data_IF_874093833462
#
_entry.id   IF_874093833462
#
_cell.length_a   1.000
_cell.length_b   1.000
_cell.length_c   1.000
_cell.angle_alpha   90.00
_cell.angle_beta   90.00
_cell.angle_gamma   90.00
#
_symmetry.space_group_name_H-M   'P 1'
#
loop_
_entity.id
_entity.type
_entity.pdbx_description
1 polymer ?
#
# COMPACT_ATOMS: atom_id res chain seq x y z
N UNK A 1 -45.38 21.74 40.95
CA UNK A 1 -45.40 22.25 39.29
C UNK A 1 -44.74 21.66 38.97
N UNK A 2 -44.84 20.64 38.57
CA UNK A 2 -44.21 19.99 37.27
C UNK A 2 -43.93 21.12 35.67
N UNK A 3 -43.37 21.33 35.35
CA UNK A 3 -42.89 21.79 33.77
C UNK A 3 -41.98 21.04 32.88
N UNK A 4 -42.79 20.64 32.14
CA UNK A 4 -41.47 20.14 31.14
C UNK A 4 -40.77 21.05 30.54
N UNK A 5 -39.53 20.98 31.29
CA UNK A 5 -38.10 21.70 30.92
C UNK A 5 -37.08 20.79 30.78
N UNK A 6 -35.82 20.79 29.80
CA UNK A 6 -34.76 20.19 29.57
C UNK A 6 -34.18 21.25 30.15
N UNK A 7 -32.92 21.02 30.58
CA UNK A 7 -31.47 22.02 31.12
C UNK A 7 -30.70 21.50 30.81
N UNK A 8 -29.62 22.49 30.16
CA UNK A 8 -28.06 22.76 29.73
C UNK A 8 -27.19 22.19 30.98
N UNK A 9 -26.61 21.23 30.65
CA UNK A 9 -25.81 21.05 31.56
C UNK A 9 -24.43 21.28 30.84
N UNK A 10 -23.32 22.60 31.20
CA UNK A 10 -21.95 22.80 30.81
C UNK A 10 -20.88 21.82 31.49
N UNK A 11 -20.18 22.46 32.40
CA UNK A 11 -19.31 21.89 32.95
C UNK A 11 -19.74 21.51 34.61
N UNK A 12 -20.02 20.42 34.82
CA UNK A 12 -20.37 20.36 35.77
C UNK A 12 -20.22 18.65 36.62
N UNK A 13 -20.25 18.40 37.51
CA UNK A 13 -20.19 17.12 37.87
C UNK A 13 -21.64 16.82 38.90
N UNK A 14 -22.57 16.16 38.75
CA UNK A 14 -23.89 15.75 39.16
C UNK A 14 -24.27 14.42 39.92
N UNK A 15 -24.67 14.54 40.95
CA UNK A 15 -24.44 13.63 42.00
C UNK A 15 -26.15 13.65 41.85
N UNK A 16 -27.18 13.03 41.47
CA UNK A 16 -28.37 12.90 41.72
C UNK A 16 -28.89 11.81 42.38
N UNK A 17 -29.02 12.13 43.81
CA UNK A 17 -30.01 10.58 44.82
C UNK A 17 -31.39 11.05 45.24
N UNK A 18 -32.33 9.81 44.96
CA UNK A 18 -33.25 10.03 45.44
C UNK A 18 -33.36 8.64 46.77
N UNK A 19 -33.75 10.00 48.39
CA UNK A 19 -33.47 9.28 49.34
C UNK A 19 -34.73 8.62 49.64
N UNK A 20 -35.75 8.61 49.33
CA UNK A 20 -37.00 7.89 49.64
C UNK A 20 -37.27 6.81 49.69
N UNK A 21 -38.17 6.46 50.49
CA UNK A 21 -38.12 4.52 50.29
C UNK A 21 -38.68 3.96 48.96
N UNK A 22 -39.91 5.21 48.12
CA UNK A 22 -40.62 4.59 47.23
C UNK A 22 -39.65 5.00 46.14
N UNK A 23 -39.80 3.96 45.09
CA UNK A 23 -39.06 3.41 43.77
C UNK A 23 -39.12 4.85 42.73
N UNK A 24 -38.91 6.35 43.30
CA UNK A 24 -38.93 7.19 42.26
C UNK A 24 -37.66 7.42 41.44
N UNK A 25 -37.67 7.75 40.36
CA UNK A 25 -36.52 8.64 39.46
C UNK A 25 -35.60 9.83 40.45
N UNK A 26 -34.30 9.71 40.13
CA UNK A 26 -33.74 11.01 41.15
C UNK A 26 -33.59 11.80 40.28
N UNK A 27 -33.96 11.86 39.16
CA UNK A 27 -34.27 12.77 37.81
C UNK A 27 -35.42 12.40 37.08
N UNK A 28 -36.81 13.05 36.99
CA UNK A 28 -37.88 12.83 36.41
C UNK A 28 -37.82 12.87 34.96
N UNK A 29 -38.83 12.09 34.05
CA UNK A 29 -38.29 12.67 32.47
C UNK A 29 -39.25 14.21 32.27
N UNK A 30 -39.52 14.82 33.17
CA UNK A 30 -40.01 15.86 32.44
C UNK A 30 -38.56 16.81 32.69
N UNK A 31 -37.57 16.73 33.38
CA UNK A 31 -36.18 17.57 33.60
C UNK A 31 -35.12 16.74 33.15
N UNK A 32 -35.13 16.68 32.22
CA UNK A 32 -33.71 15.84 31.41
C UNK A 32 -32.71 16.71 30.85
N UNK A 33 -31.88 16.45 32.04
CA UNK A 33 -30.41 17.27 31.59
C UNK A 33 -29.70 16.79 30.07
N UNK A 34 -29.92 17.94 29.34
CA UNK A 34 -29.07 18.14 27.84
C UNK A 34 -27.76 18.72 28.27
N UNK A 35 -26.72 17.26 27.47
CA UNK A 35 -25.20 18.26 27.24
C UNK A 35 -25.12 19.53 26.42
N UNK A 36 -24.81 20.21 27.03
CA UNK A 36 -24.63 21.87 26.00
C UNK A 36 -23.90 21.79 25.27
N UNK A 37 -23.64 22.29 23.57
CA UNK A 37 -22.60 22.23 22.80
C UNK A 37 -21.03 22.39 23.47
N UNK A 38 -20.46 21.51 22.94
CA UNK A 38 -19.26 22.22 22.93
C UNK A 38 -19.03 21.32 24.28
N UNK A 39 -19.87 20.33 25.21
CA UNK A 39 -19.53 19.72 26.25
C UNK A 39 -19.75 18.31 25.89
N UNK A 40 -19.03 17.06 26.55
CA UNK A 40 -18.73 15.94 26.73
C UNK A 40 -19.16 14.87 27.81
N UNK A 41 -19.89 14.26 28.01
CA UNK A 41 -19.94 13.41 28.99
C UNK A 41 -18.91 12.39 28.99
N UNK A 42 -18.33 12.63 30.19
CA UNK A 42 -16.82 12.05 30.51
C UNK A 42 -17.34 10.32 31.93
N UNK A 43 -17.75 11.00 32.82
CA UNK A 43 -18.26 9.87 33.23
C UNK A 43 -19.50 9.79 33.99
N UNK A 44 -20.90 8.79 33.68
CA UNK A 44 -21.91 8.76 33.79
C UNK A 44 -22.13 7.03 34.60
N UNK A 45 -22.79 6.69 35.60
CA UNK A 45 -23.34 5.87 36.37
C UNK A 45 -24.29 6.02 36.77
N UNK A 46 -25.25 4.51 37.04
CA UNK A 46 -26.55 5.01 37.75
C UNK A 46 -26.76 3.69 38.06
N UNK A 47 -27.58 3.60 38.88
CA UNK A 47 -28.16 3.07 40.61
C UNK A 47 -30.00 2.34 40.20
N UNK A 48 -30.23 1.20 39.30
CA UNK A 48 -31.21 0.46 38.57
C UNK A 48 -32.30 0.99 40.66
N UNK A 49 -33.80 0.66 40.45
CA UNK A 49 -34.65 0.30 41.58
C UNK A 49 -34.26 -0.89 42.42
N UNK A 50 -33.72 -1.97 41.66
CA UNK A 50 -33.19 -3.10 42.23
C UNK A 50 -31.63 -3.43 43.10
N UNK A 51 -30.86 -1.73 42.89
CA UNK A 51 -29.61 -1.50 43.20
C UNK A 51 -28.40 -1.91 42.72
N UNK A 52 -28.96 -2.35 41.27
CA UNK A 52 -27.53 -2.75 40.37
C UNK A 52 -27.10 -1.44 39.75
N UNK A 53 -25.55 -1.41 39.28
CA UNK A 53 -24.90 -0.54 39.00
C UNK A 53 -24.91 -0.41 37.70
N UNK A 54 -25.15 0.46 36.61
CA UNK A 54 -24.85 0.57 34.98
C UNK A 54 -24.21 1.75 35.19
N UNK A 55 -23.27 1.18 33.90
CA UNK A 55 -22.26 2.38 32.88
C UNK A 55 -23.40 3.13 31.94
N UNK A 56 -23.54 4.08 31.95
CA UNK A 56 -24.61 4.78 31.38
C UNK A 56 -23.53 5.21 29.93
N UNK A 57 -22.29 5.29 30.22
CA UNK A 57 -21.65 5.96 29.01
C UNK A 57 -21.59 4.32 27.77
N UNK A 58 -20.99 3.49 28.54
CA UNK A 58 -20.86 1.62 27.96
C UNK A 58 -22.42 1.71 27.16
N UNK A 59 -23.57 1.91 27.54
CA UNK A 59 -24.41 1.86 27.49
C UNK A 59 -24.94 2.97 26.09
N UNK A 60 -24.27 3.63 25.44
CA UNK A 60 -24.65 4.78 24.80
C UNK A 60 -26.20 5.46 25.02
N UNK A 61 -26.93 5.30 25.89
CA UNK A 61 -27.72 6.33 27.05
C UNK A 61 -27.34 7.44 27.52
N UNK A 62 -28.28 8.37 27.54
CA UNK A 62 -28.31 9.80 28.02
C UNK A 62 -29.56 10.02 28.72
N UNK A 63 -30.56 9.01 28.70
CA UNK A 63 -31.76 9.06 29.50
C UNK A 63 -31.22 8.39 31.00
N UNK A 64 -31.76 9.67 32.20
CA UNK A 64 -31.47 9.71 33.19
C UNK A 64 -32.16 9.38 34.12
N UNK A 65 -34.04 9.19 33.65
CA UNK A 65 -34.93 9.72 34.24
C UNK A 65 -35.02 8.43 35.03
N UNK A 66 -34.84 7.10 34.32
CA UNK A 66 -34.88 5.34 35.20
C UNK A 66 -34.61 5.28 36.17
N UNK A 67 -33.10 6.10 36.48
CA UNK A 67 -32.69 5.37 37.59
C UNK A 67 -32.43 6.21 39.07
N UNK A 68 -32.61 5.47 40.12
CA UNK A 68 -32.39 5.71 41.62
C UNK A 68 -31.51 6.92 42.20
N UNK A 69 -30.36 6.63 41.62
CA UNK A 69 -28.76 7.32 41.49
C UNK A 69 -28.23 7.38 40.26
N UNK A 70 -28.46 9.30 40.09
CA UNK A 70 -27.17 9.09 38.97
C UNK A 70 -26.39 10.08 39.35
N UNK A 71 -25.02 9.59 38.68
CA UNK A 71 -23.92 10.23 38.82
C UNK A 71 -23.35 11.01 37.50
N UNK A 72 -22.98 11.98 36.84
CA UNK A 72 -22.04 12.34 35.75
C UNK A 72 -21.18 13.46 35.71
N UNK A 73 -20.63 12.99 35.06
CA UNK A 73 -19.93 14.50 34.99
C UNK A 73 -19.37 14.82 33.25
N UNK A 74 -19.65 16.32 33.28
CA UNK A 74 -19.68 16.77 31.81
C UNK A 74 -18.07 17.60 32.12
N UNK A 75 -17.34 17.69 30.70
CA UNK A 75 -16.15 18.63 30.72
C UNK A 75 -16.35 18.81 29.29
N UNK A 76 -15.63 20.40 29.41
CA UNK A 76 -15.79 21.35 27.99
C UNK A 76 -14.72 20.47 26.49
N UNK A 77 -15.02 20.31 25.54
CA UNK A 77 -14.82 19.86 24.51
C UNK A 77 -14.56 20.81 23.82
N UNK A 78 -13.00 20.40 22.86
CA UNK A 78 -12.40 21.46 22.03
C UNK A 78 -12.76 20.66 20.37
N UNK A 79 -12.73 21.11 19.49
CA UNK A 79 -12.71 20.84 17.96
C UNK A 79 -11.28 20.52 17.63
N UNK A 80 -11.09 19.79 17.41
CA UNK A 80 -9.13 19.01 16.87
C UNK A 80 -9.97 18.58 15.85
N UNK A 81 -9.02 19.23 14.91
CA UNK A 81 -8.91 19.00 12.98
C UNK A 81 -7.83 18.02 12.83
N UNK A 82 -7.80 16.87 12.23
CA UNK A 82 -6.75 16.44 11.65
C UNK A 82 -6.29 16.43 10.17
N UNK A 83 -5.39 17.29 9.81
CA UNK A 83 -5.08 17.70 8.48
C UNK A 83 -4.25 16.76 8.03
N UNK A 84 -4.77 15.94 7.00
CA UNK A 84 -4.05 14.72 6.37
C UNK A 84 -3.21 15.30 5.44
N UNK A 85 -1.96 14.86 5.05
CA UNK A 85 -1.72 15.26 3.71
C UNK A 85 -0.76 14.18 3.01
N UNK A 86 -0.32 13.90 1.75
CA UNK A 86 -0.90 14.85 0.57
C UNK A 86 -2.93 14.60 0.49
N UNK A 87 -3.18 15.66 -0.78
CA UNK A 87 -4.13 16.24 -0.16
C UNK A 87 -5.72 14.99 -1.04
N UNK A 88 -4.92 14.72 -1.97
CA UNK A 88 -5.29 13.59 -3.33
C UNK A 88 -5.30 12.03 -2.75
N UNK A 89 -5.07 11.63 -1.24
CA UNK A 89 -5.51 10.76 -0.73
C UNK A 89 -6.80 10.41 -0.27
N UNK A 90 -7.13 8.96 -0.93
CA UNK A 90 -8.22 8.23 -1.23
C UNK A 90 -8.57 7.51 0.10
N UNK A 91 -9.75 7.55 0.62
CA UNK A 91 -10.29 6.42 1.63
C UNK A 91 -9.49 6.85 3.05
N UNK A 92 -9.37 8.25 3.40
CA UNK A 92 -8.81 8.11 4.89
C UNK A 92 -9.45 8.31 5.73
N UNK A 93 -9.47 7.25 7.09
CA UNK A 93 -9.87 6.91 7.96
C UNK A 93 -8.70 7.78 9.76
N UNK A 94 -9.67 8.13 10.33
CA UNK A 94 -8.84 8.62 11.35
C UNK A 94 -9.67 7.99 12.24
N UNK A 95 -8.70 7.21 13.53
CA UNK A 95 -8.54 6.98 14.42
C UNK A 95 -8.12 7.86 15.75
N UNK A 96 -9.29 7.95 17.00
CA UNK A 96 -8.50 8.27 18.17
C UNK A 96 -9.22 7.49 19.24
N UNK A 97 -8.34 6.94 20.11
CA UNK A 97 -8.23 5.58 20.65
C UNK A 97 -8.50 4.16 20.24
N UNK A 98 -8.27 4.27 18.65
CA UNK A 98 -8.88 2.93 17.88
C UNK A 98 -10.15 3.30 17.73
N UNK A 99 -11.15 4.11 18.11
CA UNK A 99 -12.63 4.43 17.46
C UNK A 99 -12.17 5.73 16.25
N UNK A 100 -12.89 5.03 14.86
CA UNK A 100 -13.09 5.69 14.03
C UNK A 100 -14.28 7.43 14.27
N UNK A 101 -13.70 8.55 13.65
CA UNK A 101 -14.13 9.59 14.10
C UNK A 101 -14.27 10.39 13.05
N UNK A 102 -15.19 11.58 12.63
CA UNK A 102 -15.27 12.59 11.90
C UNK A 102 -14.54 13.62 12.07
N UNK A 103 -14.43 13.99 10.96
CA UNK A 103 -13.18 15.36 11.32
C UNK A 103 -13.99 16.84 10.85
N UNK A 104 -13.82 17.23 11.02
CA UNK A 104 -13.35 17.30 13.10
C UNK A 104 -14.32 16.65 13.84
N UNK A 105 -13.57 16.78 14.81
CA UNK A 105 -14.12 15.74 16.06
C UNK A 105 -13.81 16.35 17.48
N UNK A 106 -14.45 16.69 18.36
CA UNK A 106 -14.73 17.21 19.54
C UNK A 106 -14.06 16.56 20.98
N UNK A 107 -13.32 16.69 21.10
CA UNK A 107 -12.71 16.15 22.19
C UNK A 107 -11.92 16.84 23.55
N UNK A 108 -12.17 16.29 24.64
CA UNK A 108 -12.03 16.89 25.92
C UNK A 108 -10.41 17.14 26.61
N UNK A 109 -9.92 18.15 27.09
CA UNK A 109 -8.63 17.93 27.29
C UNK A 109 -8.43 16.47 27.66
N UNK A 110 -6.95 16.28 27.26
CA UNK A 110 -6.21 14.85 27.50
C UNK A 110 -5.09 14.80 26.25
N UNK A 111 -4.98 13.43 26.25
CA UNK A 111 -3.85 12.84 25.00
C UNK A 111 -4.40 11.64 25.01
N UNK A 112 -4.50 11.44 23.41
CA UNK A 112 -4.85 10.63 22.91
C UNK A 112 -4.68 9.77 21.78
N UNK A 113 -4.08 9.28 21.27
CA UNK A 113 -3.93 8.36 20.50
C UNK A 113 -4.00 8.04 19.34
N UNK A 114 -3.68 8.79 18.08
CA UNK A 114 -4.30 8.79 16.78
C UNK A 114 -3.57 7.78 15.78
N UNK A 115 -4.49 7.37 15.02
CA UNK A 115 -3.93 6.48 13.83
C UNK A 115 -4.75 6.89 12.70
N UNK A 116 -4.16 7.16 11.81
CA UNK A 116 -4.61 7.18 10.51
C UNK A 116 -4.15 6.22 8.91
N UNK A 117 -5.25 6.04 8.28
CA UNK A 117 -5.12 5.16 7.58
C UNK A 117 -5.71 5.57 5.95
N UNK A 118 -5.10 5.31 5.23
CA UNK A 118 -5.32 5.89 3.64
C UNK A 118 -4.86 4.71 2.59
N UNK A 119 -5.73 4.72 1.41
CA UNK A 119 -5.01 3.79 0.52
C UNK A 119 -3.87 3.89 -0.10
N UNK A 120 -2.75 3.14 -0.80
CA UNK A 120 -1.80 3.20 -0.91
C UNK A 120 -0.97 3.74 0.13
N UNK A 121 -1.16 3.75 1.32
CA UNK A 121 -0.07 4.45 2.32
C UNK A 121 0.45 3.81 3.74
N UNK A 122 1.10 3.79 3.93
CA UNK A 122 1.72 3.19 5.60
C UNK A 122 0.49 4.10 6.22
N UNK A 123 0.26 3.16 7.83
CA UNK A 123 -0.63 3.49 8.55
C UNK A 123 0.27 4.74 9.48
N UNK A 124 -0.26 5.50 9.83
CA UNK A 124 0.05 6.51 10.99
C UNK A 124 -0.40 6.12 12.07
N UNK A 125 0.72 6.15 12.89
CA UNK A 125 -0.05 6.30 14.40
C UNK A 125 1.40 7.72 15.04
N UNK A 126 0.24 7.72 16.25
CA UNK A 126 0.79 9.15 16.84
C UNK A 126 0.19 9.54 18.22
N UNK A 127 0.27 10.33 19.02
CA UNK A 127 -0.44 11.00 20.04
C UNK A 127 -0.51 12.89 19.63
N UNK A 128 -1.88 13.28 19.83
CA UNK A 128 -2.19 14.43 20.01
C UNK A 128 -2.91 14.83 21.49
N UNK A 129 -1.97 15.50 22.10
CA UNK A 129 -2.60 16.56 23.34
C UNK A 129 -3.26 17.97 23.12
N UNK A 130 -5.31 17.38 23.81
CA UNK A 130 -5.92 18.58 23.74
C UNK A 130 -5.90 19.39 25.07
N UNK A 131 -5.51 20.67 25.10
CA UNK A 131 -5.16 21.34 26.11
C UNK A 131 -6.82 22.18 26.31
N UNK A 132 -7.17 22.78 27.21
CA UNK A 132 -8.05 24.07 27.85
C UNK A 132 -7.72 25.19 27.58
N UNK A 133 -6.31 25.10 27.19
CA UNK A 133 -5.97 26.66 26.87
C UNK A 133 -6.40 27.31 25.55
N UNK A 134 -6.66 26.57 24.57
CA UNK A 134 -6.46 26.78 23.35
C UNK A 134 -7.86 26.52 23.04
N UNK A 135 -8.81 27.37 21.70
CA UNK A 135 -10.41 27.17 21.38
C UNK A 135 -10.58 26.17 20.54
N UNK A 136 -9.25 26.05 19.86
CA UNK A 136 -9.22 24.93 18.60
C UNK A 136 -7.94 23.93 18.92
N UNK A 137 -7.75 23.01 17.99
CA UNK A 137 -6.54 22.21 17.74
C UNK A 137 -6.20 21.65 16.25
N UNK A 138 -5.49 21.78 15.54
CA UNK A 138 -5.08 21.23 14.58
C UNK A 138 -3.90 20.21 14.81
N UNK A 139 -3.64 18.98 14.18
CA UNK A 139 -2.86 18.02 14.20
C UNK A 139 -2.12 18.00 12.56
N UNK A 140 -1.35 18.04 11.86
CA UNK A 140 -0.83 17.67 10.87
C UNK A 140 -0.43 16.42 10.37
N UNK A 141 -0.38 15.68 9.73
CA UNK A 141 -0.37 14.11 9.84
C UNK A 141 -0.03 14.56 8.08
N UNK A 142 1.36 14.11 8.11
CA UNK A 142 2.09 13.52 6.70
C UNK A 142 1.99 12.30 6.63
N UNK A 143 1.31 11.79 5.47
CA UNK A 143 0.95 10.08 4.99
C UNK A 143 2.19 9.48 4.02
N UNK A 144 2.85 8.65 3.81
CA UNK A 144 3.58 8.11 3.31
C UNK A 144 3.26 7.18 2.54
N UNK A 145 3.19 7.28 0.74
CA UNK A 145 2.72 6.18 0.02
C UNK A 145 3.77 4.54 0.59
N UNK A 146 3.33 3.79 0.21
CA UNK A 146 3.65 3.01 -0.26
C UNK A 146 4.92 2.49 -1.20
N UNK A 147 6.06 1.83 -0.86
CA UNK A 147 6.83 1.48 -2.29
C UNK A 147 6.42 0.71 -3.67
N UNK A 148 6.73 0.98 -4.68
CA UNK A 148 6.47 0.68 -5.92
C UNK A 148 6.33 -0.97 -6.25
N UNK A 149 5.74 -1.94 -6.37
CA UNK A 149 6.41 -3.64 -6.46
C UNK A 149 7.42 -3.88 -7.76
N UNK A 150 8.74 -4.33 -7.88
CA UNK A 150 9.62 -4.17 -8.38
C UNK A 150 9.92 -5.47 -8.84
N UNK A 151 8.59 -6.45 -8.18
CA UNK A 151 8.87 -8.04 -8.87
C UNK A 151 9.78 -8.05 -10.25
N UNK A 152 8.53 -8.01 -11.25
CA UNK A 152 8.68 -7.80 -12.60
C UNK A 152 10.47 -6.87 -12.82
N UNK A 153 10.43 -5.69 -12.26
CA UNK A 153 11.98 -5.60 -13.01
C UNK A 153 12.56 -6.32 -12.59
N UNK A 154 12.63 -6.98 -11.61
CA UNK A 154 13.89 -8.05 -11.20
C UNK A 154 14.07 -8.61 -11.60
N UNK A 155 12.59 -9.64 -11.74
CA UNK A 155 12.53 -11.03 -12.78
C UNK A 155 13.13 -10.48 -14.29
N UNK A 156 13.07 -9.51 -14.98
CA UNK A 156 13.31 -9.15 -16.15
C UNK A 156 15.00 -8.16 -16.05
N UNK A 157 15.73 -8.04 -15.35
CA UNK A 157 16.86 -7.70 -14.91
C UNK A 157 17.87 -9.34 -14.73
N UNK A 158 17.03 -9.78 -14.06
CA UNK A 158 17.83 -11.47 -14.10
C UNK A 158 17.60 -12.67 -15.29
N UNK A 159 16.39 -12.01 -16.24
CA UNK A 159 16.52 -12.70 -17.37
C UNK A 159 17.82 -11.89 -18.30
N UNK A 160 17.91 -10.76 -18.20
CA UNK A 160 19.31 -10.07 -18.91
C UNK A 160 20.21 -10.52 -19.00
N UNK A 161 20.71 -10.79 -17.12
CA UNK A 161 21.69 -10.94 -16.70
C UNK A 161 22.07 -12.50 -16.88
N UNK A 162 21.18 -13.33 -17.28
CA UNK A 162 22.02 -14.90 -17.63
C UNK A 162 21.87 -14.72 -18.98
N UNK A 163 21.85 -14.20 -19.85
CA UNK A 163 21.94 -14.02 -21.36
C UNK A 163 23.82 -14.06 -21.59
N UNK A 164 24.16 -15.00 -22.17
CA UNK A 164 25.37 -14.94 -22.61
C UNK A 164 25.31 -13.99 -23.98
N UNK A 165 26.11 -12.45 -23.02
CA UNK A 165 26.20 -11.27 -24.16
C UNK A 165 27.47 -11.74 -25.54
N UNK A 166 28.03 -12.45 -25.28
CA UNK A 166 29.25 -12.88 -26.62
C UNK A 166 27.95 -13.52 -27.33
N UNK A 167 27.38 -13.93 -27.75
CA UNK A 167 26.36 -14.69 -28.79
C UNK A 167 25.46 -13.76 -29.33
N UNK A 168 25.65 -12.25 -28.98
CA UNK A 168 24.10 -11.50 -30.05
C UNK A 168 25.48 -10.18 -30.42
N UNK A 169 24.93 -9.70 -31.38
CA UNK A 169 25.13 -8.78 -32.49
C UNK A 169 25.56 -7.67 -31.53
N UNK A 170 24.60 -7.46 -30.94
CA UNK A 170 24.03 -6.19 -29.84
C UNK A 170 24.13 -6.52 -29.00
N UNK A 171 24.54 -6.39 -27.79
CA UNK A 171 23.66 -5.96 -26.03
C UNK A 171 23.54 -4.92 -25.42
N UNK A 172 24.15 -3.64 -25.95
CA UNK A 172 24.04 -2.47 -25.61
C UNK A 172 22.40 -2.13 -25.02
N UNK A 173 21.73 -2.53 -26.20
CA UNK A 173 19.57 -2.05 -26.11
C UNK A 173 19.68 -2.30 -24.25
N UNK A 174 19.95 -3.63 -24.94
CA UNK A 174 19.75 -4.51 -22.78
C UNK A 174 20.46 -3.35 -21.87
N UNK A 175 21.49 -3.44 -21.98
CA UNK A 175 22.38 -2.85 -21.25
C UNK A 175 21.75 -1.71 -20.64
N UNK A 176 21.40 -0.62 -21.43
CA UNK A 176 20.65 0.75 -21.61
C UNK A 176 19.49 0.39 -20.68
N UNK A 177 18.61 -0.48 -20.93
CA UNK A 177 17.44 -1.08 -20.65
C UNK A 177 17.63 -1.20 -18.99
N UNK A 178 18.17 -2.03 -18.46
CA UNK A 178 18.80 -2.19 -17.47
C UNK A 178 19.44 -0.90 -16.28
N UNK A 179 19.77 0.13 -17.12
CA UNK A 179 20.39 1.15 -16.94
C UNK A 179 19.69 2.12 -16.17
N UNK A 180 18.86 2.44 -17.18
CA UNK A 180 17.60 3.39 -16.89
C UNK A 180 16.86 2.73 -15.75
N UNK A 181 16.82 2.00 -15.15
CA UNK A 181 15.98 1.68 -13.97
C UNK A 181 16.30 2.55 -12.69
N UNK A 182 14.88 3.03 -12.40
CA UNK A 182 14.68 4.27 -11.02
C UNK A 182 13.85 3.18 -10.08
N UNK A 183 14.66 3.37 -8.76
CA UNK A 183 14.49 2.44 -7.73
C UNK A 183 13.59 2.60 -6.33
N UNK A 184 13.38 4.10 -6.61
CA UNK A 184 12.35 4.88 -5.46
C UNK A 184 11.21 5.69 -5.76
N UNK A 185 10.32 4.93 -6.67
CA UNK A 185 9.37 5.30 -6.98
C UNK A 185 8.10 4.75 -6.03
N UNK A 186 6.79 5.20 -5.84
CA UNK A 186 5.85 4.93 -4.56
C UNK A 186 5.21 4.12 -5.78
N UNK A 187 3.88 3.40 -5.09
CA UNK A 187 2.54 2.35 -5.43
C UNK A 187 1.73 3.02 -6.33
N UNK A 188 1.71 4.68 -6.58
CA UNK A 188 1.08 5.54 -7.21
C UNK A 188 1.66 5.61 -8.60
N UNK A 189 2.63 5.16 -8.46
CA UNK A 189 4.13 5.49 -9.74
C UNK A 189 4.19 3.78 -10.63
N UNK A 190 3.65 2.50 -10.26
CA UNK A 190 3.29 1.26 -10.51
C UNK A 190 3.22 1.42 -12.12
N UNK A 191 2.29 1.93 -12.79
CA UNK A 191 2.40 1.52 -14.36
C UNK A 191 4.26 1.97 -14.52
N UNK A 192 4.89 3.64 -13.84
CA UNK A 192 6.15 3.69 -14.73
C UNK A 192 7.04 2.33 -14.29
N UNK A 193 6.83 1.29 -13.31
CA UNK A 193 7.61 0.78 -13.03
C UNK A 193 7.68 -0.70 -13.85
N UNK A 194 6.27 -1.01 -14.02
CA UNK A 194 5.81 -2.14 -15.08
C UNK A 194 6.25 -1.81 -16.46
N UNK A 195 6.40 -0.59 -16.56
CA UNK A 195 7.08 0.19 -18.35
C UNK A 195 8.50 -0.17 -18.29
N UNK A 196 9.71 -0.17 -16.74
CA UNK A 196 10.86 -0.54 -17.00
C UNK A 196 10.92 -1.87 -17.19
N UNK A 197 10.22 -2.29 -16.46
CA UNK A 197 10.10 -4.15 -16.96
C UNK A 197 9.88 -4.43 -18.11
N UNK A 198 9.14 -3.70 -18.63
CA UNK A 198 8.65 -4.39 -20.28
C UNK A 198 9.70 -3.73 -21.19
N UNK A 199 10.48 -2.57 -20.69
CA UNK A 199 11.45 -2.16 -21.57
C UNK A 199 12.43 -3.23 -21.77
N UNK A 200 12.90 -3.19 -20.65
CA UNK A 200 14.18 -4.52 -20.85
C UNK A 200 13.53 -6.27 -21.62
N UNK A 201 12.40 -6.77 -21.21
CA UNK A 201 12.07 -7.42 -21.90
C UNK A 201 11.71 -7.22 -23.33
N UNK A 202 11.31 -6.23 -23.75
CA UNK A 202 10.86 -5.66 -25.56
C UNK A 202 12.91 -5.69 -26.08
N UNK A 203 13.75 -5.25 -25.30
CA UNK A 203 15.23 -5.32 -25.55
C UNK A 203 15.59 -6.54 -25.64
N UNK A 204 15.33 -7.30 -24.61
CA UNK A 204 15.99 -9.18 -24.48
C UNK A 204 15.07 -9.53 -26.03
N UNK A 205 13.74 -9.22 -26.26
CA UNK A 205 13.14 -10.04 -26.90
C UNK A 205 13.63 -9.29 -28.87
N UNK A 206 14.30 -8.30 -29.00
CA UNK A 206 14.96 -7.77 -29.70
C UNK A 206 16.19 -8.07 -30.31
N UNK A 207 17.12 -8.88 -29.13
CA UNK A 207 18.32 -9.38 -29.62
C UNK A 207 18.68 -10.24 -30.82
N UNK A 208 19.29 -10.41 -31.43
CA UNK A 208 19.81 -11.52 -32.90
C UNK A 208 21.33 -11.51 -32.04
N UNK A 209 21.14 -12.72 -32.77
CA UNK A 209 22.73 -14.14 -32.38
C UNK A 209 23.52 -13.36 -33.73
N UNK A 210 24.62 -13.55 -33.47
CA UNK A 210 25.88 -13.53 -33.82
C UNK A 210 25.76 -14.46 -35.22
N UNK A 211 25.96 -14.38 -36.18
CA UNK A 211 26.17 -15.56 -37.26
C UNK A 211 27.40 -16.64 -36.75
N UNK A 212 27.02 -17.84 -37.36
CA UNK A 212 27.93 -18.71 -36.92
C UNK A 212 29.36 -18.69 -37.79
N UNK A 213 30.65 -19.10 -37.99
CA UNK A 213 32.00 -19.15 -37.97
C UNK A 213 31.62 -20.15 -39.10
N UNK A 214 31.80 -20.02 -40.44
CA UNK A 214 32.10 -21.11 -41.33
C UNK A 214 32.97 -20.82 -41.87
N UNK A 215 34.50 -20.84 -41.42
CA UNK A 215 35.59 -20.46 -41.88
C UNK A 215 36.11 -21.90 -41.44
N UNK A 216 36.02 -23.36 -41.13
CA UNK A 216 36.10 -24.15 -41.45
C UNK A 216 35.36 -25.03 -42.48
N UNK A 217 34.38 -24.38 -42.67
CA UNK A 217 33.47 -25.23 -43.64
C UNK A 217 34.17 -24.62 -44.91
N UNK A 218 34.20 -23.56 -44.99
CA UNK A 218 34.86 -22.65 -46.35
C UNK A 218 35.82 -22.76 -47.01
N UNK A 219 37.49 -23.71 -45.64
CA UNK A 219 38.38 -24.59 -45.93
C UNK A 219 37.99 -25.70 -46.89
N UNK A 220 37.18 -26.37 -45.82
CA UNK A 220 37.19 -27.56 -46.60
C UNK A 220 36.32 -28.10 -47.52
N UNK A 221 35.61 -26.80 -48.29
CA UNK A 221 34.95 -26.52 -49.58
C UNK A 221 36.46 -26.37 -50.32
N UNK A 222 36.95 -25.23 -50.29
CA UNK A 222 38.17 -25.02 -50.92
C UNK A 222 38.97 -26.28 -51.22
N UNK A 223 39.46 -26.92 -50.27
CA UNK A 223 40.30 -28.29 -50.41
C UNK A 223 39.32 -29.30 -51.43
N UNK A 224 38.37 -29.19 -51.28
CA UNK A 224 37.27 -30.24 -52.36
C UNK A 224 37.55 -29.76 -53.77
N UNK A 225 37.08 -28.82 -53.95
CA UNK A 225 37.12 -27.82 -55.14
C UNK A 225 38.81 -27.63 -56.02
N UNK A 226 39.59 -27.96 -55.14
CA UNK A 226 40.96 -27.98 -55.19
C UNK A 226 41.13 -29.25 -56.26
N UNK A 227 40.37 -30.45 -55.99
CA UNK A 227 40.95 -31.48 -55.85
C UNK A 227 40.87 -32.05 -57.65
N UNK A 228 41.82 -32.39 -58.34
CA UNK A 228 41.23 -33.25 -59.55
C UNK A 228 40.34 -34.15 -59.99
N UNK A 229 39.08 -33.82 -60.24
CA UNK A 229 37.59 -34.96 -60.80
C UNK A 229 38.12 -36.45 -61.01
N UNK A 230 39.16 -35.92 -62.48
CA UNK A 230 39.41 -36.81 -63.16
C UNK A 230 40.67 -38.02 -62.53
N UNK A 231 41.06 -38.01 -61.76
CA UNK A 231 42.33 -38.61 -60.35
C UNK A 231 41.27 -39.76 -59.45
N UNK A 232 39.80 -39.49 -59.46
CA UNK A 232 38.47 -40.23 -58.88
C UNK A 232 37.94 -41.31 -59.27
N UNK A 233 37.80 -42.57 -59.06
CA UNK A 233 37.21 -43.13 -59.86
C UNK A 233 35.56 -43.22 -59.63
N UNK A 234 35.36 -42.38 -58.66
CA UNK A 234 34.12 -41.62 -57.93
C UNK A 234 33.97 -40.45 -57.33
N UNK A 235 33.81 -39.16 -57.79
CA UNK A 235 33.55 -38.10 -56.85
C UNK A 235 32.24 -37.61 -56.44
N UNK A 236 31.83 -38.54 -56.79
CA UNK A 236 29.89 -38.20 -56.57
C UNK A 236 29.76 -37.77 -54.76
N UNK A 237 30.39 -38.71 -53.93
CA UNK A 237 30.31 -38.27 -52.51
C UNK A 237 30.71 -37.03 -52.00
N UNK A 238 31.91 -36.72 -52.50
CA UNK A 238 32.55 -35.11 -52.49
C UNK A 238 31.35 -33.84 -52.82
N UNK A 239 31.26 -34.10 -53.98
CA UNK A 239 30.11 -33.41 -54.57
C UNK A 239 28.89 -33.02 -53.62
N UNK A 240 27.97 -34.14 -53.29
CA UNK A 240 27.17 -34.41 -52.30
C UNK A 240 27.39 -33.75 -51.28
N UNK A 241 28.69 -33.78 -50.50
CA UNK A 241 29.07 -33.32 -48.78
C UNK A 241 28.87 -31.63 -49.47
N UNK A 242 29.53 -31.28 -50.46
CA UNK A 242 30.07 -29.78 -50.57
C UNK A 242 28.22 -29.45 -51.05
N UNK A 243 27.49 -29.78 -51.85
CA UNK A 243 25.90 -29.16 -51.95
C UNK A 243 24.95 -29.34 -50.46
N UNK A 244 25.27 -29.85 -49.70
CA UNK A 244 24.71 -30.57 -48.67
C UNK A 244 25.42 -29.04 -47.97
N UNK A 245 26.09 -28.57 -48.12
CA UNK A 245 26.30 -26.97 -47.04
C UNK A 245 25.05 -26.25 -46.67
N UNK A 246 24.42 -26.28 -45.25
CA UNK A 246 23.71 -24.76 -45.15
C UNK A 246 24.46 -24.06 -44.63
N UNK A 247 23.75 -22.96 -45.06
CA UNK A 247 24.29 -21.67 -45.08
C UNK A 247 22.75 -21.22 -43.82
N UNK A 248 23.61 -19.82 -43.11
CA UNK A 248 22.84 -18.67 -42.14
C UNK A 248 22.41 -19.74 -41.09
N UNK A 249 22.98 -20.15 -40.26
CA UNK A 249 23.04 -20.48 -38.71
C UNK A 249 23.60 -19.58 -38.16
N UNK A 250 23.15 -19.25 -36.78
CA UNK A 250 23.74 -18.83 -35.78
C UNK A 250 24.95 -19.27 -34.91
N UNK A 251 25.24 -18.28 -34.16
CA UNK A 251 26.52 -18.89 -33.26
C UNK A 251 25.93 -20.10 -32.23
N UNK A 252 24.86 -20.14 -32.00
CA UNK A 252 23.77 -20.92 -30.85
C UNK A 252 23.91 -22.56 -31.78
N UNK A 253 23.94 -22.40 -33.01
CA UNK A 253 24.56 -23.49 -34.05
C UNK A 253 25.83 -24.18 -34.72
N UNK A 254 26.98 -23.37 -33.63
CA UNK A 254 28.14 -23.55 -34.68
C UNK A 254 28.86 -25.03 -34.31
N UNK A 255 27.83 -26.21 -33.46
CA UNK A 255 28.60 -27.00 -33.57
C UNK A 255 28.17 -27.87 -34.56
N UNK A 256 26.93 -27.54 -35.42
CA UNK A 256 26.43 -28.18 -36.89
C UNK A 256 27.37 -27.73 -37.61
N UNK A 257 27.71 -26.44 -37.66
CA UNK A 257 28.47 -26.26 -38.91
C UNK A 257 29.57 -27.05 -38.95
N UNK A 258 30.26 -26.78 -37.58
CA UNK A 258 31.42 -27.32 -37.46
C UNK A 258 31.89 -29.29 -38.15
N UNK A 259 30.29 -29.40 -38.24
CA UNK A 259 30.11 -30.52 -38.38
C UNK A 259 30.14 -31.00 -39.69
N UNK A 260 29.50 -30.01 -40.51
CA UNK A 260 29.42 -29.63 -41.95
C UNK A 260 31.03 -29.86 -42.59
N UNK A 261 32.08 -29.71 -41.72
CA UNK A 261 33.27 -29.18 -42.20
C UNK A 261 33.99 -30.75 -42.30
N UNK A 262 33.62 -31.70 -41.71
CA UNK A 262 34.21 -33.20 -41.40
C UNK A 262 33.80 -33.92 -42.81
#
# INVERSE_FOLDING_TARGET
MGGNGTFAVEEAEIDAKNTSENNIPAIFDECVPVIADGYQLTYAKAVDAEGTEIDLLSSGTQYFALYKNVHFITKAAYPVTFVVTPDELTNVVVKVNGQAVTNPVNLVAGTYQIEVTADNCKAYSGNITVTDDAATHTQNIAMTYLPADYTKVDAAIAKANALNKDEYKDFSVVEAAVKTVVRDKNITEQTEVDAMAKAIEDAIAALQYKDADYTKVDEAIAKANALNKDEYKDFSGVEAAVNAVVRGKNITEQSEVDAMAK
#
